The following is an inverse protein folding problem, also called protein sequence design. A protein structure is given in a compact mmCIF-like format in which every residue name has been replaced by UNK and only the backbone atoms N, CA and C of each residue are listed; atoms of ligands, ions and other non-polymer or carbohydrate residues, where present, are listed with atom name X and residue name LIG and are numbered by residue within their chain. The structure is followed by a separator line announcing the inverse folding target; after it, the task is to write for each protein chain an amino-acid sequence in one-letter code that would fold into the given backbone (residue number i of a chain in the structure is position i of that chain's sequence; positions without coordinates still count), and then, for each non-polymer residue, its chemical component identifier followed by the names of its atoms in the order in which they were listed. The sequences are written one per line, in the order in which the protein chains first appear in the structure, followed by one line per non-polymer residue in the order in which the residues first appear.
data_IF_772190268886
#
_entry.id   IF_772190268886
#
_cell.length_a   1.000
_cell.length_b   1.000
_cell.length_c   1.000
_cell.angle_alpha   90.00
_cell.angle_beta   90.00
_cell.angle_gamma   90.00
#
_symmetry.space_group_name_H-M   'P 1'
#
loop_
_entity.id
_entity.type
_entity.pdbx_description
1 polymer ?
#
# COMPACT_ATOMS: atom_id res chain seq x y z
N UNK A 1 7.26 -19.19 0.00
CA UNK A 1 6.55 -18.46 -0.35
C UNK A 1 5.06 -18.60 -0.62
N UNK A 2 4.24 -17.55 -0.37
CA UNK A 2 2.40 -17.71 -0.87
C UNK A 2 2.41 -16.85 -1.29
N UNK A 3 1.49 -16.97 -2.31
CA UNK A 3 1.13 -16.25 -3.30
C UNK A 3 -0.73 -15.71 -2.94
N UNK A 4 -1.05 -14.83 -3.17
CA UNK A 4 -2.31 -14.16 -2.69
C UNK A 4 -3.09 -13.71 -3.84
N UNK A 5 -3.60 -14.19 -4.48
CA UNK A 5 -4.76 -13.92 -5.64
C UNK A 5 -5.88 -12.27 -5.56
N UNK A 6 -5.71 -11.66 -6.21
CA UNK A 6 -6.26 -10.28 -6.49
C UNK A 6 -7.91 -10.91 -6.23
N UNK A 7 -8.41 -12.13 -6.51
CA UNK A 7 -9.55 -12.31 -6.34
C UNK A 7 -10.15 -13.17 -5.46
N UNK A 8 -9.22 -13.41 -4.58
CA UNK A 8 -9.53 -14.12 -3.34
C UNK A 8 -9.44 -12.51 -2.02
N UNK A 9 -9.21 -11.48 -2.30
CA UNK A 9 -9.44 -10.61 -1.80
C UNK A 9 -10.70 -9.95 -1.03
N UNK A 10 -10.86 -9.63 0.16
CA UNK A 10 -12.15 -9.30 0.76
C UNK A 10 -13.04 -8.40 -0.16
N UNK A 11 -13.86 -7.94 -0.52
CA UNK A 11 -14.54 -6.75 -1.42
C UNK A 11 -15.17 -5.98 -0.13
N UNK A 12 -14.89 -4.67 -0.04
CA UNK A 12 -15.42 -4.24 1.28
C UNK A 12 -16.16 -2.78 0.20
N UNK A 13 -16.23 -1.90 1.49
CA UNK A 13 -16.81 -0.56 0.59
C UNK A 13 -18.03 -0.12 0.62
N UNK A 14 -18.03 1.03 0.01
CA UNK A 14 -19.83 1.57 0.00
C UNK A 14 -20.42 1.68 -1.23
N UNK A 15 -20.79 0.56 -2.57
CA UNK A 15 -21.21 0.98 -3.63
C UNK A 15 -22.06 2.37 -3.99
N UNK A 16 -23.01 2.22 -2.71
CA UNK A 16 -24.09 3.26 -2.94
C UNK A 16 -22.93 4.90 -3.37
N UNK A 17 -22.43 5.19 -1.91
CA UNK A 17 -21.50 6.21 -1.71
C UNK A 17 -20.18 6.01 -2.67
N UNK A 18 -20.06 5.01 -4.09
CA UNK A 18 -19.11 5.26 -4.47
C UNK A 18 -17.56 4.51 -4.36
N UNK A 19 -17.84 3.75 -3.02
CA UNK A 19 -16.17 3.09 -2.45
C UNK A 19 -16.26 2.05 -2.83
N UNK A 20 -15.04 1.35 -3.61
CA UNK A 20 -15.08 -0.19 -4.29
C UNK A 20 -13.40 -0.44 -3.60
N UNK A 21 -13.66 -1.42 -2.35
CA UNK A 21 -12.68 -1.69 -1.57
C UNK A 21 -12.16 -3.20 -1.49
N UNK A 22 -10.90 -3.21 -1.90
CA UNK A 22 -10.15 -4.76 -1.81
C UNK A 22 -9.07 -4.92 -0.73
N UNK A 23 -9.53 -5.40 -0.03
CA UNK A 23 -8.61 -5.96 1.23
C UNK A 23 -8.02 -7.15 1.31
N UNK A 24 -6.22 -7.15 1.24
CA UNK A 24 -5.92 -8.81 1.13
C UNK A 24 -5.75 -9.07 2.52
N UNK A 25 -5.79 -8.54 3.60
CA UNK A 25 -5.50 -8.66 5.27
C UNK A 25 -6.93 -8.83 6.05
N UNK A 26 -7.53 -9.08 7.21
CA UNK A 26 -8.36 -8.92 8.00
C UNK A 26 -8.29 -7.37 7.94
N UNK A 27 -9.53 -6.69 7.87
CA UNK A 27 -10.08 -5.35 7.81
C UNK A 27 -11.59 -5.04 8.16
N UNK A 28 -11.52 -4.10 8.75
CA UNK A 28 -12.37 -3.50 9.41
C UNK A 28 -13.98 -4.49 9.73
N UNK A 29 -14.84 -4.69 9.10
CA UNK A 29 -15.87 -6.08 9.54
C UNK A 29 -15.19 -7.46 8.66
N UNK A 30 -14.35 -6.88 7.70
CA UNK A 30 -14.07 -8.79 7.79
C UNK A 30 -13.14 -9.13 8.33
N UNK A 31 -13.20 -10.58 9.32
CA UNK A 31 -11.97 -10.91 9.90
C UNK A 31 -11.73 -12.40 9.56
N UNK A 32 -10.46 -12.74 9.17
CA UNK A 32 -9.87 -13.93 8.81
C UNK A 32 -8.73 -14.32 10.06
N UNK A 33 -8.84 -15.18 11.01
CA UNK A 33 -7.68 -15.16 12.10
C UNK A 33 -6.32 -15.64 11.70
N UNK A 34 -6.51 -16.30 10.82
CA UNK A 34 -5.15 -16.89 10.15
C UNK A 34 -4.87 -15.75 9.17
N UNK A 35 -5.19 -14.22 8.27
CA UNK A 35 -4.92 -13.69 8.19
C UNK A 35 -5.10 -11.85 8.80
N UNK A 36 -4.07 -11.82 9.89
CA UNK A 36 -4.21 -10.47 10.49
C UNK A 36 -2.94 -9.51 9.89
N UNK A 37 -1.50 -10.49 9.83
CA UNK A 37 -1.37 -9.38 9.33
C UNK A 37 0.19 -10.43 8.87
N UNK A 38 0.99 -9.47 8.03
CA UNK A 38 2.30 -10.82 7.38
C UNK A 38 3.83 -9.23 7.84
N UNK A 39 4.62 -9.59 8.68
CA UNK A 39 5.77 -8.98 8.59
C UNK A 39 4.83 -8.32 9.78
N UNK A 40 5.31 -6.77 9.02
CA UNK A 40 4.65 -5.41 9.96
C UNK A 40 3.53 -4.88 8.96
N UNK A 41 3.19 -5.51 8.24
CA UNK A 41 2.07 -5.12 7.30
C UNK A 41 1.06 -5.55 7.73
N UNK A 42 0.16 -5.14 8.25
CA UNK A 42 -1.50 -5.44 9.18
C UNK A 42 -2.70 -4.65 7.85
N UNK A 43 -2.40 -3.98 6.75
CA UNK A 43 -3.36 -3.68 5.71
C UNK A 43 -3.11 -3.66 4.44
N UNK A 44 -3.66 -4.41 3.56
CA UNK A 44 -2.94 -3.76 1.99
C UNK A 44 -4.70 -3.58 1.24
N UNK A 45 -4.94 -2.83 1.49
CA UNK A 45 -6.15 -2.12 0.66
C UNK A 45 -6.03 -1.27 -0.20
N UNK A 46 -6.76 -1.49 -1.48
CA UNK A 46 -6.99 -0.95 -2.65
C UNK A 46 -8.04 -0.22 -2.93
N UNK A 47 -8.19 0.89 -2.62
CA UNK A 47 -9.48 1.87 -2.91
C UNK A 47 -9.85 2.29 -4.37
N UNK A 48 -11.15 2.43 -4.59
CA UNK A 48 -11.57 2.66 -6.04
C UNK A 48 -12.66 3.87 -5.73
N UNK A 49 -12.64 5.39 -5.49
CA UNK A 49 -13.64 5.87 -5.36
C UNK A 49 -13.75 6.57 -6.65
N UNK A 50 -14.98 6.43 -6.81
CA UNK A 50 -16.00 7.39 -7.88
C UNK A 50 -15.80 9.07 -7.75
N UNK A 51 -15.89 10.17 -8.34
CA UNK A 51 -15.93 11.64 -8.23
C UNK A 51 -16.63 11.88 -7.41
N UNK A 52 -16.16 12.56 -5.96
CA UNK A 52 -17.07 13.10 -4.95
C UNK A 52 -17.38 12.21 -3.95
N UNK A 53 -16.41 10.61 -4.22
CA UNK A 53 -16.32 9.91 -3.13
C UNK A 53 -15.05 9.90 -1.91
N UNK A 54 -15.30 9.21 -1.20
CA UNK A 54 -14.47 9.45 -0.43
C UNK A 54 -14.63 8.53 1.31
N UNK A 55 -13.80 8.49 2.35
CA UNK A 55 -13.89 8.59 3.70
C UNK A 55 -14.16 9.68 4.41
N UNK A 56 -15.17 9.59 5.12
CA UNK A 56 -15.40 10.76 6.11
C UNK A 56 -14.36 10.85 7.16
N UNK A 57 -14.60 12.02 8.23
CA UNK A 57 -13.49 11.99 9.38
C UNK A 57 -13.06 11.15 10.27
N UNK A 58 -12.26 10.30 9.85
CA UNK A 58 -11.93 9.10 10.74
C UNK A 58 -10.75 9.00 11.91
N UNK A 59 -10.43 8.14 13.16
CA UNK A 59 -10.04 8.65 13.96
C UNK A 59 -8.94 7.06 13.54
N UNK A 60 -7.41 7.48 13.12
CA UNK A 60 -6.07 6.59 13.74
C UNK A 60 -5.69 6.46 14.98
N UNK A 61 -4.49 5.58 14.96
CA UNK A 61 -3.26 5.52 16.39
C UNK A 61 -3.19 4.28 15.97
N UNK A 62 -1.60 4.59 16.55
CA UNK A 62 -1.00 3.35 16.70
C UNK A 62 -0.37 2.66 15.51
N UNK A 63 -0.70 3.15 14.31
CA UNK A 63 -0.33 2.83 13.00
C UNK A 63 0.46 3.41 11.77
N UNK A 64 1.57 3.18 10.96
CA UNK A 64 2.31 3.72 9.64
C UNK A 64 1.17 3.62 8.73
N UNK A 65 0.60 4.46 8.00
CA UNK A 65 -0.40 4.25 6.90
C UNK A 65 0.53 5.19 5.54
N UNK A 66 0.55 4.25 4.40
CA UNK A 66 1.24 4.28 3.47
C UNK A 66 0.25 4.47 2.08
N UNK A 67 0.13 5.30 1.91
CA UNK A 67 -1.00 5.39 0.48
C UNK A 67 0.40 5.34 -1.01
N UNK A 68 -0.26 5.08 -1.83
CA UNK A 68 0.21 5.08 -3.30
C UNK A 68 -0.79 5.19 -4.11
N UNK A 69 -1.03 6.81 -4.93
CA UNK A 69 -1.63 6.99 -5.48
C UNK A 69 -1.55 5.89 -7.17
N UNK A 70 -2.46 5.45 -7.86
CA UNK A 70 -2.71 4.37 -9.34
C UNK A 70 -2.64 5.31 -9.89
N UNK A 71 -3.88 5.91 -10.22
CA UNK A 71 -4.54 6.67 -11.11
C UNK A 71 -5.66 7.50 -10.47
N UNK A 72 -6.02 8.90 -10.89
CA UNK A 72 -6.36 9.98 -10.42
C UNK A 72 -5.45 10.76 -9.20
N UNK A 73 -6.53 11.16 -8.49
CA UNK A 73 -5.40 11.97 -7.20
C UNK A 73 -6.38 11.90 -6.03
N UNK A 74 -5.58 11.98 -4.93
CA UNK A 74 -6.37 12.32 -3.68
C UNK A 74 -6.39 12.99 -2.88
N UNK A 75 -7.19 13.39 -2.40
CA UNK A 75 -7.29 14.63 -1.58
C UNK A 75 -7.08 14.30 0.06
N UNK A 76 -6.43 14.78 1.11
CA UNK A 76 -6.11 14.40 2.21
C UNK A 76 -6.29 15.51 2.95
N UNK A 77 -6.58 15.91 3.90
CA UNK A 77 -7.58 16.75 5.13
C UNK A 77 -6.83 16.16 6.75
N UNK A 78 -6.37 16.76 7.63
CA UNK A 78 -6.33 16.79 8.91
C UNK A 78 -6.88 17.45 9.74
N UNK A 79 -7.14 17.44 11.00
CA UNK A 79 -7.90 17.91 12.04
C UNK A 79 -7.41 19.25 12.26
N UNK A 80 -5.90 19.19 12.32
CA UNK A 80 -5.27 20.74 12.42
C UNK A 80 -5.48 21.37 11.24
N UNK A 81 -6.24 21.25 9.94
CA UNK A 81 -6.88 22.14 8.72
C UNK A 81 -5.46 21.93 7.62
N UNK A 82 -4.72 21.08 7.60
CA UNK A 82 -3.77 21.14 6.95
C UNK A 82 -4.42 20.04 5.70
N UNK A 83 -4.14 20.29 4.06
CA UNK A 83 -4.66 19.87 2.97
C UNK A 83 -3.78 19.54 1.89
N UNK A 84 -3.79 18.68 1.23
CA UNK A 84 -2.58 18.06 0.57
C UNK A 84 -3.31 17.22 -1.03
N UNK A 85 -2.59 17.71 -1.47
CA UNK A 85 -3.03 16.55 -2.89
C UNK A 85 -1.70 15.27 -3.27
N UNK A 86 -2.19 14.06 -3.25
CA UNK A 86 -1.33 12.81 -3.32
C UNK A 86 -1.43 12.61 -4.92
N UNK A 87 -0.82 12.37 -5.51
CA UNK A 87 -0.53 12.04 -7.47
C UNK A 87 -0.18 10.74 -7.90
N UNK A 88 -0.16 10.46 -8.71
CA UNK A 88 0.33 8.49 -9.08
C UNK A 88 1.87 8.81 -9.33
N UNK A 89 3.02 8.05 -8.27
CA UNK A 89 4.03 7.78 -8.24
C UNK A 89 4.43 9.16 -6.85
N UNK A 90 3.19 9.50 -6.08
CA UNK A 90 3.96 10.23 -5.00
C UNK A 90 3.72 9.05 -3.49
N UNK A 91 4.68 9.20 -2.57
CA UNK A 91 4.36 8.66 -1.58
C UNK A 91 3.69 9.09 -0.26
N UNK A 92 2.39 9.43 -0.29
CA UNK A 92 1.87 9.76 1.30
C UNK A 92 1.93 8.72 2.75
N UNK A 93 2.69 9.40 3.72
CA UNK A 93 2.74 8.89 4.62
C UNK A 93 2.06 9.33 6.05
N UNK A 94 1.35 9.10 6.66
CA UNK A 94 1.08 9.07 7.75
C UNK A 94 1.10 8.31 9.01
N UNK A 95 2.26 9.03 10.40
CA UNK A 95 2.29 8.19 11.08
C UNK A 95 1.69 8.65 12.29
N UNK A 96 0.17 7.74 12.41
CA UNK A 96 -1.08 7.91 13.52
C UNK A 96 -0.53 8.40 15.04
N UNK A 97 0.71 7.75 15.00
CA UNK A 97 1.02 7.87 16.80
C UNK A 97 0.34 7.89 17.85
N UNK A 98 0.00 8.65 18.62
CA UNK A 98 -0.99 8.76 20.03
C UNK A 98 -2.53 8.55 19.26
N UNK A 99 -2.70 9.71 17.75
CA UNK A 99 -4.19 9.60 17.35
C UNK A 99 -4.25 11.03 16.96
N UNK A 100 -4.78 10.48 15.21
CA UNK A 100 -4.74 11.61 14.35
C UNK A 100 -6.02 11.11 13.57
N UNK A 101 -6.69 12.46 13.14
CA UNK A 101 -8.92 12.57 12.66
C UNK A 101 -8.14 12.98 11.21
N UNK A 102 -8.64 12.63 10.09
CA UNK A 102 -8.38 12.76 8.69
C UNK A 102 -9.34 12.52 8.21
N UNK A 103 -9.48 12.89 6.92
CA UNK A 103 -10.68 12.93 5.57
C UNK A 103 -9.94 12.48 4.13
N UNK A 104 -10.33 11.23 3.83
CA UNK A 104 -9.56 11.04 2.35
C UNK A 104 -10.74 10.65 1.19
N UNK A 105 -10.43 11.92 0.21
CA UNK A 105 -11.69 11.89 -0.65
C UNK A 105 -11.05 12.24 -2.25
N UNK A 106 -11.62 11.55 -3.31
CA UNK A 106 -11.61 12.42 -4.76
C UNK A 106 -12.54 13.14 -4.56
N UNK A 107 -11.95 14.50 -4.41
CA UNK A 107 -12.32 15.77 -4.67
C UNK A 107 -12.11 15.83 -6.35
N UNK A 108 -11.49 15.15 -7.07
CA UNK A 108 -11.12 15.43 -9.04
C UNK A 108 -12.51 15.08 -9.43
N UNK A 109 -12.21 15.26 -10.72
CA UNK A 109 -13.85 14.78 -11.97
C UNK A 109 -13.28 13.29 -12.41
N UNK A 110 -12.51 12.47 -11.88
CA UNK A 110 -11.96 10.94 -12.59
C UNK A 110 -11.76 10.35 -11.36
N UNK A 111 -12.26 9.33 -11.70
CA UNK A 111 -11.94 8.40 -10.54
C UNK A 111 -10.97 8.11 -10.20
N UNK A 112 -10.70 7.56 -9.03
CA UNK A 112 -9.27 7.31 -8.00
C UNK A 112 -9.40 6.05 -7.80
N UNK A 113 -7.79 5.59 -7.96
CA UNK A 113 -7.48 4.76 -7.62
C UNK A 113 -6.18 4.27 -6.60
N UNK A 114 -6.18 3.85 -5.36
CA UNK A 114 -4.91 4.09 -4.48
C UNK A 114 -4.76 2.78 -3.67
N UNK A 115 -3.53 2.22 -3.42
CA UNK A 115 -3.16 1.39 -2.21
C UNK A 115 -2.77 2.05 -1.14
N UNK A 116 -3.85 1.16 0.02
CA UNK A 116 -3.05 2.20 1.13
C UNK A 116 -2.54 0.66 1.81
N UNK A 117 -1.03 1.09 2.33
CA UNK A 117 -0.61 -0.10 3.49
C UNK A 117 -0.26 0.65 5.05
N UNK A 118 -0.75 -0.30 5.90
CA UNK A 118 -0.53 -0.57 7.02
C UNK A 118 0.23 -0.67 7.52
N UNK A 119 1.12 -0.38 8.30
CA UNK A 119 2.19 -1.13 9.19
C UNK A 119 2.07 -0.85 10.76
N UNK A 120 2.62 -2.10 11.45
CA UNK A 120 2.57 -1.69 12.84
C UNK A 120 3.86 -1.02 13.02
N UNK A 121 3.48 -0.01 13.90
CA UNK A 121 4.89 0.82 14.36
C UNK A 121 5.73 0.16 15.55
N UNK A 122 7.03 0.40 15.39
CA UNK A 122 8.03 -0.55 16.20
C UNK A 122 7.64 -0.59 17.91
N UNK A 123 7.40 0.65 18.39
CA UNK A 123 7.03 2.03 19.92
C UNK A 123 5.51 2.66 19.58
N UNK A 124 4.61 2.51 20.41
CA UNK A 124 3.59 3.18 20.29
C UNK A 124 3.77 4.32 21.09
N UNK A 125 2.81 5.54 20.61
CA UNK A 125 2.71 6.84 20.64
C UNK A 125 3.14 7.70 20.03
N UNK A 126 3.92 8.19 20.25
CA UNK A 126 4.55 9.98 19.64
C UNK A 126 4.30 11.43 19.13
N UNK A 127 4.38 11.87 18.55
CA UNK A 127 3.10 12.69 17.98
C UNK A 127 3.16 12.72 16.32
N UNK A 128 1.36 12.68 15.89
CA UNK A 128 1.51 12.30 14.62
C UNK A 128 2.28 13.15 13.86
N UNK A 129 2.86 12.42 12.75
CA UNK A 129 3.57 13.41 11.79
C UNK A 129 2.55 12.92 10.25
N UNK A 130 3.14 13.71 9.13
CA UNK A 130 2.18 13.73 7.92
C UNK A 130 3.41 13.85 6.74
N UNK A 131 3.28 13.27 5.59
CA UNK A 131 4.38 14.22 4.67
C UNK A 131 3.30 13.20 3.27
N UNK A 132 4.43 13.39 2.22
CA UNK A 132 4.04 13.96 0.69
C UNK A 132 5.68 13.40 0.19
N UNK A 133 5.92 12.53 -0.42
CA UNK A 133 7.27 12.59 -1.26
C UNK A 133 7.26 12.63 -2.32
N UNK A 134 6.95 13.50 -3.38
CA UNK A 134 6.68 13.59 -4.70
C UNK A 134 6.90 12.72 -5.43
N UNK A 135 6.66 12.13 -6.69
CA UNK A 135 7.24 11.40 -7.67
C UNK A 135 8.89 9.88 -7.47
N UNK A 136 8.31 9.39 -6.20
CA UNK A 136 9.60 8.59 -5.90
C UNK A 136 10.30 7.84 -7.27
N UNK A 137 11.63 8.32 -7.04
CA UNK A 137 12.13 7.09 -8.29
C UNK A 137 12.42 5.87 -8.28
N UNK A 138 12.48 4.79 -9.45
CA UNK A 138 12.43 3.69 -9.03
C UNK A 138 13.50 3.00 -7.68
N UNK A 139 14.46 3.58 -8.44
CA UNK A 139 16.30 3.39 -7.26
C UNK A 139 15.76 3.57 -6.48
N UNK A 140 15.13 4.72 -5.29
CA UNK A 140 15.09 5.16 -4.28
C UNK A 140 13.87 4.79 -3.47
N UNK A 141 14.33 3.75 -2.22
CA UNK A 141 13.64 3.35 -1.57
C UNK A 141 13.16 4.45 -0.29
N UNK A 142 11.96 4.23 -0.24
CA UNK A 142 11.39 5.18 1.19
C UNK A 142 11.96 4.13 2.13
N UNK A 143 12.26 4.66 3.17
CA UNK A 143 12.64 4.20 4.73
C UNK A 143 11.42 4.55 5.46
N UNK A 144 10.99 3.79 6.08
CA UNK A 144 10.24 3.64 7.33
C UNK A 144 10.72 2.93 8.49
N UNK A 145 11.36 4.05 9.30
CA UNK A 145 11.92 3.63 10.54
C UNK A 145 11.19 3.55 11.54
N UNK A 146 9.78 3.87 11.96
CA UNK A 146 9.08 3.92 12.46
C UNK A 146 8.25 2.23 12.69
N UNK A 147 8.57 1.95 11.56
CA UNK A 147 7.78 -0.07 10.94
C UNK A 147 8.96 -0.95 10.98
N UNK A 148 10.38 -0.37 11.16
CA UNK A 148 11.54 -1.12 10.55
C UNK A 148 10.73 -1.71 9.86
N UNK A 149 10.42 -0.82 8.06
CA UNK A 149 10.43 -1.37 7.02
C UNK A 149 11.06 -0.20 6.05
N UNK A 150 11.31 -0.63 4.78
CA UNK A 150 11.39 0.13 3.86
C UNK A 150 10.60 -0.42 2.44
N UNK A 151 9.90 0.85 1.73
CA UNK A 151 9.48 0.65 0.45
C UNK A 151 10.49 0.63 -0.27
N UNK A 152 10.24 0.05 -1.42
CA UNK A 152 10.62 -0.16 -2.93
C UNK A 152 9.58 -0.10 -3.93
N UNK A 153 9.95 0.83 -4.80
CA UNK A 153 9.13 0.98 -6.00
C UNK A 153 9.79 0.14 -7.53
N UNK A 154 9.00 -0.57 -7.86
CA UNK A 154 10.07 -1.06 -8.96
C UNK A 154 8.79 -1.08 -10.00
N UNK A 155 9.31 0.29 -11.24
CA UNK A 155 8.71 -0.21 -12.50
C UNK A 155 9.16 -0.92 -13.53
N UNK A 156 8.93 -1.87 -14.43
CA UNK A 156 9.44 -2.72 -15.04
C UNK A 156 9.50 -2.83 -16.45
N UNK A 157 9.84 -2.66 -17.52
CA UNK A 157 9.57 -2.79 -18.69
C UNK A 157 9.48 -4.48 -19.00
N UNK A 158 8.79 -5.22 -19.96
CA UNK A 158 8.64 -6.66 -20.41
C UNK A 158 9.78 -7.15 -20.80
N UNK A 159 9.83 -8.06 -20.13
CA UNK A 159 11.43 -9.00 -20.07
C UNK A 159 12.33 -8.18 -19.20
N UNK A 160 12.14 -7.34 -18.46
CA UNK A 160 13.15 -6.58 -17.71
C UNK A 160 13.40 -7.38 -16.24
N UNK A 161 14.61 -7.51 -15.48
CA UNK A 161 14.82 -8.14 -14.34
C UNK A 161 15.50 -6.91 -13.25
N UNK A 162 14.64 -7.33 -12.25
CA UNK A 162 15.66 -6.14 -11.22
C UNK A 162 15.34 -7.17 -9.90
N UNK A 163 16.29 -7.39 -9.05
CA UNK A 163 16.87 -7.81 -7.70
C UNK A 163 15.71 -7.18 -6.56
N UNK A 164 15.02 -8.23 -5.93
CA UNK A 164 14.18 -7.92 -4.95
C UNK A 164 14.96 -7.90 -3.99
N UNK A 165 14.98 -6.79 -2.76
CA UNK A 165 15.63 -7.44 -1.33
C UNK A 165 15.60 -8.49 -0.69
N UNK A 166 16.67 -9.08 0.01
CA UNK A 166 17.04 -10.16 0.88
C UNK A 166 16.16 -9.14 2.34
N UNK A 167 15.57 -9.98 2.66
CA UNK A 167 14.74 -9.61 4.06
C UNK A 167 14.00 -11.39 4.68
N UNK A 168 13.81 -10.48 6.39
CA UNK A 168 13.19 -11.48 7.14
C UNK A 168 11.60 -11.80 6.74
N UNK A 169 10.64 -10.59 6.14
CA UNK A 169 9.72 -10.49 5.62
C UNK A 169 9.77 -9.59 4.12
N UNK A 170 9.26 -10.24 3.22
CA UNK A 170 9.28 -9.43 2.30
C UNK A 170 7.44 -9.86 1.43
N UNK A 171 6.58 -8.44 1.17
CA UNK A 171 5.88 -8.67 1.04
C UNK A 171 5.49 -7.41 -0.64
N UNK A 172 5.27 -8.45 -1.50
CA UNK A 172 5.53 -7.88 -3.20
C UNK A 172 3.62 -7.61 -3.17
N UNK A 173 3.07 -6.24 -3.85
CA UNK A 173 1.92 -6.32 -4.31
C UNK A 173 2.16 -5.84 -5.92
N UNK A 174 1.72 -6.48 -6.96
CA UNK A 174 1.43 -5.85 -8.03
C UNK A 174 0.41 -4.81 -8.10
N UNK A 175 1.04 -3.07 -8.70
CA UNK A 175 -0.05 -2.43 -8.54
C UNK A 175 -0.40 -2.22 -10.41
N UNK A 176 0.23 -2.23 -11.25
CA UNK A 176 -0.59 -2.91 -13.02
C UNK A 176 0.64 -4.02 -13.73
N UNK A 177 -0.05 -4.12 -14.62
CA UNK A 177 0.97 -5.14 -15.45
C UNK A 177 0.99 -6.42 -14.80
N UNK A 178 1.82 -7.16 -15.62
CA UNK A 178 2.40 -8.83 -14.93
C UNK A 178 3.74 -9.01 -14.54
N UNK A 179 4.17 -9.25 -13.54
CA UNK A 179 5.43 -9.94 -13.15
C UNK A 179 5.30 -10.95 -12.98
N UNK A 180 6.75 -11.92 -12.90
CA UNK A 180 7.22 -13.47 -12.84
C UNK A 180 7.69 -13.21 -11.50
N UNK A 181 7.91 -13.56 -10.31
CA UNK A 181 8.45 -13.45 -9.35
C UNK A 181 8.83 -15.25 -8.71
N UNK A 182 10.16 -15.90 -8.45
CA UNK A 182 10.34 -16.57 -7.63
C UNK A 182 9.47 -18.17 -8.97
N UNK A 183 9.28 -17.91 -10.19
CA UNK A 183 8.28 -19.12 -10.94
C UNK A 183 7.04 -19.14 -11.10
N UNK A 184 6.49 -18.06 -10.18
CA UNK A 184 4.82 -17.55 -10.72
C UNK A 184 4.34 -16.03 -11.32
N UNK A 185 3.80 -16.30 -11.77
CA UNK A 185 3.39 -14.84 -12.52
C UNK A 185 1.88 -14.38 -11.64
N UNK A 186 1.95 -13.31 -11.81
CA UNK A 186 1.60 -12.47 -10.61
C UNK A 186 1.21 -10.61 -11.53
N UNK A 187 -0.16 -10.96 -11.56
CA UNK A 187 -1.45 -9.80 -12.61
C UNK A 187 -1.38 -8.89 -10.99
N UNK A 188 -2.30 -7.53 -11.74
CA UNK A 188 -2.37 -6.61 -10.82
C UNK A 188 -3.23 -7.00 -9.59
N UNK A 189 -3.22 -6.15 -8.34
CA UNK A 189 -3.81 -6.65 -7.51
C UNK A 189 -2.90 -7.84 -6.58
N UNK A 190 -2.20 -9.43 -7.17
CA UNK A 190 -2.36 -10.12 -6.98
C UNK A 190 -0.45 -9.61 -5.50
N UNK A 191 -0.92 -10.17 -4.84
CA UNK A 191 0.50 -9.93 -4.22
C UNK A 191 1.86 -11.65 -3.32
N UNK A 192 2.30 -11.38 -3.49
CA UNK A 192 3.65 -12.99 -2.71
C UNK A 192 4.12 -12.14 -1.50
N UNK A 193 4.09 -12.82 -0.45
CA UNK A 193 4.50 -13.15 0.69
C UNK A 193 5.73 -14.10 0.61
N UNK A 194 6.53 -13.95 1.29
CA UNK A 194 8.14 -14.38 1.43
C UNK A 194 9.16 -14.47 2.89
N UNK A 195 8.52 -15.29 3.43
CA UNK A 195 9.81 -15.11 4.61
C UNK A 195 11.12 -15.96 4.62
N UNK A 196 12.17 -15.19 4.91
CA UNK A 196 13.59 -15.64 4.60
C UNK A 196 14.03 -15.46 2.93
N UNK A 197 13.67 -14.50 2.46
CA UNK A 197 13.81 -14.09 1.06
C UNK A 197 15.16 -13.57 0.87
N UNK A 198 15.53 -14.87 -0.09
CA UNK A 198 17.41 -14.43 -0.19
C UNK A 198 17.74 -15.00 -1.96
N UNK A 199 18.21 -14.12 -2.49
CA UNK A 199 18.95 -14.00 -3.77
C UNK A 199 17.62 -13.90 -4.46
N UNK A 200 16.35 -13.02 -4.52
CA UNK A 200 15.12 -13.40 -5.66
C UNK A 200 15.45 -12.46 -6.14
N UNK A 201 14.98 -12.60 -7.90
CA UNK A 201 14.31 -11.43 -9.02
C UNK A 201 13.11 -11.27 -9.24
N UNK A 202 12.56 -10.20 -9.52
CA UNK A 202 11.10 -9.95 -10.25
C UNK A 202 11.66 -10.06 -11.71
N UNK A 203 10.82 -10.15 -12.78
CA UNK A 203 11.14 -10.10 -13.58
C UNK A 203 9.63 -9.06 -14.86
N UNK A 204 9.38 -8.45 -15.56
CA UNK A 204 8.46 -8.07 -16.28
C UNK A 204 8.02 -8.78 -17.10
N UNK A 205 6.48 -9.56 -16.87
CA UNK A 205 6.07 -10.18 -18.15
C UNK A 205 5.76 -9.07 -19.21
N UNK A 206 4.92 -8.05 -18.39
CA UNK A 206 4.59 -6.59 -19.64
C UNK A 206 5.34 -5.95 -18.73
N UNK A 207 5.09 -5.01 -19.04
CA UNK A 207 4.92 -3.33 -18.45
C UNK A 207 4.22 -3.52 -17.17
N UNK A 208 5.21 -3.64 -16.11
CA UNK A 208 5.13 -3.89 -14.62
C UNK A 208 4.96 -2.54 -13.32
N UNK A 209 4.27 -2.32 -12.72
CA UNK A 209 4.93 -1.54 -11.18
C UNK A 209 4.56 -2.45 -9.77
N UNK A 210 5.15 -2.32 -9.17
CA UNK A 210 4.82 -3.18 -7.85
C UNK A 210 6.05 -2.86 -7.01
N UNK A 211 4.83 -2.59 -5.72
CA UNK A 211 5.46 -2.64 -4.01
C UNK A 211 5.79 -3.19 -3.57
N UNK A 212 7.36 -3.07 -2.91
CA UNK A 212 8.00 -4.45 -2.64
C UNK A 212 8.18 -3.52 -0.74
N UNK A 213 7.74 -4.40 -0.17
CA UNK A 213 7.80 -4.17 1.45
C UNK A 213 8.76 -4.80 1.93
N UNK A 214 10.17 -4.52 2.18
CA UNK A 214 11.44 -5.22 3.05
C UNK A 214 11.14 -4.67 4.50
N UNK A 215 11.34 -6.38 5.32
CA UNK A 215 10.99 -6.19 6.73
C UNK A 215 11.89 -6.64 7.78
N UNK A 216 12.11 -6.18 8.57
CA UNK A 216 13.15 -7.16 9.35
C UNK A 216 12.45 -8.47 10.19
N UNK A 217 12.98 -8.97 11.25
CA UNK A 217 12.34 -10.78 11.93
C UNK A 217 11.28 -9.64 13.00
#
# INVERSE_FOLDING_TARGET
MEVRRAAERYHGGDPEAGIDSRHALSFGPHYDPANLRFGAVLACNEERLAPGAGFDEHPHSHTEIVTWVVEGELTHRDSAGHESVVRPGDVQHLSAAAGVRHVERNDGTVPLTFVQMWLAPLEPGGEPSYEVVPGIADSTPYALPGAGAMLHVRRLAAGERTAVPDAAHLYVHVVRGEAGLAGETLGPGDSARITGAEGLAAVGVTAAELLVWEMGP
#
